data_IF_416354807033
#
_entry.id   IF_416354807033
#
_cell.length_a   1.000
_cell.length_b   1.000
_cell.length_c   1.000
_cell.angle_alpha   90.00
_cell.angle_beta   90.00
_cell.angle_gamma   90.00
#
_symmetry.space_group_name_H-M   'P 1'
#
loop_
_entity.id
_entity.type
_entity.pdbx_description
1 polymer ?
#
# COMPACT_ATOMS: atom_id res chain seq x y z
N UNK A 1 -13.20 -15.90 2.06
CA UNK A 1 -11.43 -16.24 2.45
C UNK A 1 -11.37 -15.06 2.67
N UNK A 2 -10.05 -15.10 3.59
CA UNK A 2 -9.07 -14.25 4.17
C UNK A 2 -7.96 -14.41 3.37
N UNK A 3 -7.37 -13.61 2.17
CA UNK A 3 -6.47 -13.39 1.63
C UNK A 3 -5.20 -13.09 2.64
N UNK A 4 -4.31 -14.00 2.21
CA UNK A 4 -2.63 -13.40 3.24
C UNK A 4 -2.22 -11.95 2.08
N UNK A 5 -1.38 -11.56 3.43
CA UNK A 5 -1.24 -10.12 2.85
C UNK A 5 0.54 -10.42 2.42
N UNK A 6 1.03 -10.27 1.59
CA UNK A 6 2.29 -10.09 1.26
C UNK A 6 2.75 -8.87 1.15
N UNK A 7 4.10 -8.33 1.56
CA UNK A 7 4.43 -6.66 1.41
C UNK A 7 5.94 -7.50 0.40
N UNK A 8 6.39 -6.64 -0.78
CA UNK A 8 7.06 -6.78 -1.46
C UNK A 8 8.04 -5.83 -0.50
N UNK A 9 9.67 -6.26 -0.09
CA UNK A 9 10.52 -5.68 0.56
C UNK A 9 10.52 -4.23 0.76
N UNK A 10 10.69 -3.64 -0.54
CA UNK A 10 10.59 -1.96 -0.57
C UNK A 10 9.12 -1.66 -0.25
N UNK A 11 7.97 -2.41 0.06
CA UNK A 11 6.72 -1.27 0.13
C UNK A 11 6.97 -1.79 1.87
N UNK A 12 7.44 -3.25 2.65
CA UNK A 12 7.68 -3.23 4.03
C UNK A 12 8.61 -1.74 4.16
N UNK A 13 9.70 -1.77 3.64
CA UNK A 13 10.58 -0.50 4.02
C UNK A 13 10.29 0.88 3.71
N UNK A 14 9.27 0.98 2.91
CA UNK A 14 8.26 2.31 2.90
C UNK A 14 7.32 2.83 4.15
N UNK A 15 6.99 1.41 4.86
CA UNK A 15 6.11 0.76 5.98
C UNK A 15 6.87 1.47 7.31
N UNK A 16 7.72 1.08 7.01
CA UNK A 16 8.63 1.16 8.20
C UNK A 16 9.40 2.42 8.21
N UNK A 17 9.81 3.38 7.17
CA UNK A 17 9.98 4.51 7.02
C UNK A 17 9.13 5.27 7.37
N UNK A 18 8.41 5.04 7.08
CA UNK A 18 7.16 6.44 7.46
C UNK A 18 6.61 6.44 8.68
N UNK A 19 6.47 5.26 9.54
CA UNK A 19 5.98 4.96 10.81
C UNK A 19 7.41 5.43 11.84
N UNK A 20 8.91 5.74 11.34
CA UNK A 20 9.67 6.15 11.61
C UNK A 20 9.97 8.09 12.19
N UNK A 21 9.39 8.07 10.61
CA UNK A 21 9.42 9.16 9.85
C UNK A 21 8.09 10.00 10.92
N UNK A 22 7.20 9.69 10.99
CA UNK A 22 5.67 10.33 11.63
C UNK A 22 6.13 10.07 13.39
N UNK A 23 6.79 9.29 14.36
CA UNK A 23 7.35 8.89 15.36
C UNK A 23 8.22 10.00 16.15
N UNK A 24 9.16 10.02 15.11
CA UNK A 24 10.24 11.63 15.20
C UNK A 24 9.43 12.83 15.48
N UNK A 25 7.93 13.19 14.79
CA UNK A 25 7.51 14.19 14.47
C UNK A 25 6.35 14.42 16.02
N UNK A 26 6.09 13.66 16.52
CA UNK A 26 5.13 13.66 17.50
C UNK A 26 5.35 12.21 18.39
N UNK A 27 5.11 11.86 19.63
CA UNK A 27 4.79 10.53 20.68
C UNK A 27 3.20 9.92 19.63
N UNK A 28 3.78 8.82 19.32
CA UNK A 28 2.25 8.29 18.43
C UNK A 28 2.15 8.92 17.39
N UNK A 29 2.27 9.40 16.77
CA UNK A 29 1.74 9.49 15.09
C UNK A 29 2.51 8.53 14.78
N UNK A 30 3.64 7.80 14.68
CA UNK A 30 3.92 6.31 14.10
C UNK A 30 2.91 5.30 14.36
N UNK A 31 2.26 5.13 15.45
CA UNK A 31 1.36 4.13 15.86
C UNK A 31 0.05 4.24 14.95
N UNK A 32 -0.35 6.00 15.10
CA UNK A 32 -1.64 6.13 14.10
C UNK A 32 -0.93 5.84 12.30
N UNK A 33 -0.02 6.36 11.82
CA UNK A 33 0.23 6.02 10.54
C UNK A 33 0.40 4.35 10.15
N UNK A 34 0.73 4.00 11.08
CA UNK A 34 0.61 1.92 11.23
C UNK A 34 -1.09 1.57 11.06
N UNK A 35 -1.68 2.09 12.05
CA UNK A 35 -2.81 1.64 12.18
C UNK A 35 -3.69 2.05 11.36
N UNK A 36 -3.59 3.54 10.29
CA UNK A 36 -4.68 3.93 9.11
C UNK A 36 -3.76 3.03 7.85
N UNK A 37 -2.37 2.73 7.65
CA UNK A 37 -2.49 1.53 6.62
C UNK A 37 -2.96 0.12 6.66
N UNK A 38 -3.20 -0.55 8.42
CA UNK A 38 -3.86 -1.22 8.45
C UNK A 38 -5.30 -1.48 8.28
N UNK A 39 -5.39 -0.36 8.26
CA UNK A 39 -7.34 -0.26 8.12
C UNK A 39 -7.71 -0.55 6.79
N UNK A 40 -6.49 0.01 5.71
CA UNK A 40 -6.86 0.43 4.43
C UNK A 40 -6.80 -1.06 4.11
N UNK A 41 -5.65 -2.09 4.53
CA UNK A 41 -5.20 -3.04 3.82
C UNK A 41 -6.70 -4.24 4.62
N UNK A 42 -6.66 -3.99 5.68
CA UNK A 42 -8.31 -4.95 6.22
C UNK A 42 -9.36 -4.71 5.51
N UNK A 43 -9.13 -3.46 4.54
CA UNK A 43 -10.54 -2.83 3.84
C UNK A 43 -10.55 -3.99 2.57
N UNK A 44 -9.24 -3.21 1.70
CA UNK A 44 -9.04 -4.38 0.61
C UNK A 44 -8.65 -5.62 1.00
N UNK A 45 -8.72 -6.16 2.07
CA UNK A 45 -8.72 -7.65 2.18
C UNK A 45 -10.05 -7.99 1.90
N UNK A 46 -11.64 -7.56 2.71
CA UNK A 46 -12.12 -8.02 2.44
C UNK A 46 -12.98 -7.44 0.87
N UNK A 47 -12.45 -5.96 0.65
CA UNK A 47 -13.20 -5.72 -1.05
C UNK A 47 -12.03 -5.64 -1.96
N UNK A 48 -11.24 -6.44 -2.42
CA UNK A 48 -10.22 -5.58 -2.95
C UNK A 48 -10.14 -4.95 -4.36
N UNK A 49 -11.98 -5.16 -5.04
CA UNK A 49 -11.85 -3.83 -6.18
C UNK A 49 -12.44 -2.57 -5.53
N UNK A 50 -12.59 -2.43 -4.48
CA UNK A 50 -12.78 -1.02 -3.68
C UNK A 50 -11.66 0.18 -4.34
N UNK A 51 -10.70 -0.57 -4.60
CA UNK A 51 -9.41 0.61 -4.66
C UNK A 51 -9.54 0.63 -6.40
N UNK A 52 -8.85 1.93 -6.72
CA UNK A 52 -9.02 2.25 -8.06
C UNK A 52 -7.90 1.88 -8.96
N UNK A 53 -8.03 1.37 -10.30
CA UNK A 53 -7.56 1.10 -11.59
C UNK A 53 -5.91 1.87 -10.94
N UNK A 54 -5.29 1.53 -11.62
CA UNK A 54 -4.04 2.68 -11.18
C UNK A 54 -4.23 3.54 -12.65
N UNK A 55 -3.86 4.72 -12.68
CA UNK A 55 -4.70 5.21 -14.14
C UNK A 55 -2.95 5.29 -15.07
N UNK A 56 -3.50 5.00 -16.30
CA UNK A 56 -2.78 3.82 -17.03
C UNK A 56 -1.79 2.56 -16.91
N UNK A 57 -2.82 2.02 -16.20
CA UNK A 57 -1.86 0.43 -15.98
C UNK A 57 -2.94 -0.39 -16.99
N UNK A 58 -2.35 -1.33 -17.85
CA UNK A 58 -2.80 -1.98 -19.22
C UNK A 58 -2.55 -3.47 -19.26
N UNK A 59 -1.79 -3.44 -17.99
CA UNK A 59 -1.02 -5.26 -17.55
C UNK A 59 -2.17 -6.01 -16.70
N UNK A 60 -2.08 -7.88 -16.76
CA UNK A 60 -2.54 -8.45 -15.79
C UNK A 60 -1.18 -9.10 -14.64
N UNK A 61 -1.15 -8.86 -13.15
CA UNK A 61 -2.49 -8.75 -12.84
C UNK A 61 -2.48 -7.45 -12.43
N UNK A 62 -3.96 -6.88 -12.58
CA UNK A 62 -4.04 -5.60 -12.29
C UNK A 62 -3.99 -4.90 -11.08
N UNK A 63 -3.33 -3.40 -10.88
CA UNK A 63 -2.24 -3.34 -10.12
C UNK A 63 -3.58 -2.09 -9.78
N UNK A 64 -4.27 -2.12 -8.25
CA UNK A 64 -5.06 -1.34 -7.42
C UNK A 64 -3.96 -0.23 -6.43
N UNK A 65 -4.83 1.05 -6.25
CA UNK A 65 -4.65 1.68 -5.30
C UNK A 65 -5.76 2.54 -4.67
N UNK A 66 -5.35 2.38 -3.39
CA UNK A 66 -6.10 3.55 -2.58
C UNK A 66 -5.44 4.15 -1.23
N UNK A 67 -5.89 5.70 -1.24
CA UNK A 67 -5.53 6.74 -0.32
C UNK A 67 -5.40 5.94 1.75
N UNK A 68 -3.98 6.58 1.86
CA UNK A 68 -4.02 5.93 3.49
C UNK A 68 -4.97 7.44 4.57
N UNK A 69 -6.14 7.35 4.76
CA UNK A 69 -6.87 8.17 5.33
C UNK A 69 -5.66 8.78 6.15
N UNK A 70 -5.97 10.21 6.32
CA UNK A 70 -5.39 11.44 7.35
C UNK A 70 -3.53 11.55 6.81
N UNK A 71 -3.36 10.41 6.10
CA UNK A 71 -1.87 10.62 6.09
C UNK A 71 -1.43 10.83 3.97
N UNK A 72 -0.74 11.12 3.76
CA UNK A 72 -0.16 11.67 2.04
C UNK A 72 0.33 10.31 1.29
N UNK A 73 -0.05 9.30 1.92
CA UNK A 73 0.49 7.98 1.27
C UNK A 73 -0.80 7.57 0.41
N UNK A 74 -0.22 6.48 -0.60
CA UNK A 74 -1.57 5.80 -1.36
C UNK A 74 -0.94 3.95 -1.00
N UNK A 75 -1.70 3.05 -0.73
CA UNK A 75 -1.81 2.32 -0.79
C UNK A 75 -1.69 2.05 -2.41
N UNK A 76 -0.59 0.39 -2.72
CA UNK A 76 -0.68 0.29 -4.07
C UNK A 76 -0.28 -1.24 -4.16
N UNK A 77 -1.57 -1.94 -4.68
CA UNK A 77 -1.29 -3.45 -4.40
C UNK A 77 -1.76 -4.13 -5.25
N UNK A 78 -1.87 -5.16 -5.72
CA UNK A 78 -2.42 -6.62 -6.45
C UNK A 78 -2.84 -7.67 -5.57
N UNK A 79 -4.01 -8.15 -6.75
CA UNK A 79 -4.57 -9.48 -6.07
C UNK A 79 -4.45 -10.77 -6.93
N UNK A 80 -3.67 -12.05 -6.01
CA UNK A 80 -3.30 -13.35 -6.61
C UNK A 80 -4.10 -14.05 -5.99
N UNK A 81 -4.00 -15.28 -6.45
CA UNK A 81 -5.34 -16.11 -5.93
C UNK A 81 -5.16 -16.59 -4.68
N UNK A 82 -4.63 -16.56 -4.08
CA UNK A 82 -4.07 -16.87 -2.72
C UNK A 82 -3.66 -15.68 -1.76
N UNK A 83 -3.28 -14.29 -1.74
CA UNK A 83 -2.89 -13.36 -2.02
C UNK A 83 -3.02 -12.04 -1.66
N UNK A 84 -2.93 -10.70 -1.18
CA UNK A 84 -2.94 -9.64 -1.18
C UNK A 84 -1.08 -9.04 -1.58
N UNK A 85 -0.68 -8.46 -2.71
CA UNK A 85 0.60 -8.13 -2.82
C UNK A 85 0.76 -6.68 -2.80
N UNK A 86 1.03 -6.51 -1.48
CA UNK A 86 1.17 -5.00 -1.25
C UNK A 86 2.44 -4.00 -2.15
N UNK A 87 2.39 -3.67 -2.92
CA UNK A 87 3.83 -3.40 -3.76
C UNK A 87 4.33 -1.84 -3.62
N UNK A 88 3.81 -0.93 -2.87
CA UNK A 88 4.18 0.24 -2.36
C UNK A 88 3.05 1.04 -1.05
N UNK A 89 3.94 1.47 -0.42
CA UNK A 89 2.93 2.55 0.41
C UNK A 89 3.91 3.75 -0.04
N UNK A 90 3.26 4.52 -1.32
CA UNK A 90 3.30 5.07 -2.23
C UNK A 90 3.37 6.89 -1.16
N UNK A 91 4.10 7.16 -1.08
CA UNK A 91 4.36 8.88 -0.74
C UNK A 91 3.56 9.55 -1.77
N UNK A 92 2.63 10.89 -1.44
CA UNK A 92 2.32 11.66 -2.88
C UNK A 92 3.48 12.31 -3.65
N UNK A 93 4.42 11.79 -2.85
CA UNK A 93 6.16 13.07 -3.33
C UNK A 93 6.97 12.49 -3.87
N UNK A 94 6.46 10.86 -3.84
CA UNK A 94 7.33 10.02 -5.19
C UNK A 94 7.18 10.37 -6.53
N UNK A 95 7.63 10.23 -7.50
CA UNK A 95 7.67 9.74 -8.65
C UNK A 95 6.08 8.31 -9.12
N UNK A 96 5.10 9.10 -9.71
CA UNK A 96 4.27 8.23 -9.79
C UNK A 96 4.42 7.09 -10.59
N UNK A 97 4.37 5.72 -10.32
CA UNK A 97 4.60 4.70 -10.87
C UNK A 97 6.52 4.01 -10.71
N UNK A 98 7.21 4.28 -9.94
CA UNK A 98 8.28 3.85 -9.42
C UNK A 98 8.29 2.47 -9.14
N UNK A 99 7.00 2.15 -8.41
CA UNK A 99 6.93 0.56 -8.31
C UNK A 99 6.66 -0.06 -9.02
N UNK A 100 6.49 0.22 -10.39
CA UNK A 100 5.66 -0.84 -11.39
C UNK A 100 6.94 -1.73 -11.76
N UNK A 101 7.94 -1.94 -11.43
CA UNK A 101 8.79 -3.21 -11.68
C UNK A 101 8.43 -3.92 -10.58
N UNK A 102 8.18 -3.86 -9.72
CA UNK A 102 7.99 -4.55 -8.59
C UNK A 102 6.60 -5.82 -9.01
N UNK A 103 5.37 -5.05 -9.64
CA UNK A 103 4.34 -6.01 -10.19
C UNK A 103 4.40 -7.49 -10.61
N UNK A 104 5.80 -7.33 -11.03
CA UNK A 104 6.24 -9.06 -11.76
C UNK A 104 7.32 -9.79 -11.08
N UNK A 105 7.11 -9.03 -9.41
CA UNK A 105 8.17 -10.40 -9.00
C UNK A 105 7.78 -10.82 -7.78
#
# INVERSE_FOLDING_TARGET
MTLNVRYHPEALAELRAGVAWYEDRGAGLGDRFEGAVDEVIDTVLEWPELGAIWPGWDSIPVVRSRRVAGFPYRLVYLVQPAELVVLALAHDKRLPGYWRERAGA
#
